data_IF_435461037809
#
_entry.id   IF_435461037809
#
_cell.length_a   1.000
_cell.length_b   1.000
_cell.length_c   1.000
_cell.angle_alpha   90.00
_cell.angle_beta   90.00
_cell.angle_gamma   90.00
#
_symmetry.space_group_name_H-M   'P 1'
#
loop_
_entity.id
_entity.type
_entity.pdbx_description
1 polymer ?
#
# COMPACT_ATOMS: atom_id res chain seq x y z
N UNK A 1 -4.97 18.90 -1.57
CA UNK A 1 -5.00 17.36 -1.23
C UNK A 1 -5.90 16.34 -2.26
N UNK A 2 -6.61 17.22 -2.60
CA UNK A 2 -7.61 15.62 -3.39
C UNK A 2 -7.24 15.38 -4.89
N UNK A 3 -6.47 16.60 -5.78
CA UNK A 3 -5.67 16.76 -6.82
C UNK A 3 -4.17 15.48 -7.19
N UNK A 4 -3.82 15.71 -5.37
CA UNK A 4 -2.52 14.72 -5.28
C UNK A 4 -1.34 15.76 -5.06
N UNK A 5 -1.58 16.95 -5.06
CA UNK A 5 -0.95 17.95 -5.03
C UNK A 5 0.65 17.74 -4.25
N UNK A 6 -0.26 18.04 -2.72
CA UNK A 6 0.79 17.61 -1.67
C UNK A 6 1.60 16.22 -1.87
N UNK A 7 0.94 15.32 -2.10
CA UNK A 7 1.95 13.94 -2.53
C UNK A 7 2.83 13.76 -3.43
N UNK A 8 2.70 14.61 -4.56
CA UNK A 8 3.34 15.14 -5.69
C UNK A 8 4.15 15.93 -5.26
N UNK A 9 4.56 16.70 -4.11
CA UNK A 9 5.51 17.56 -3.93
C UNK A 9 6.40 16.97 -2.84
N UNK A 10 5.99 15.85 -2.64
CA UNK A 10 6.49 14.73 -1.95
C UNK A 10 7.39 13.69 -2.86
N UNK A 11 6.95 13.74 -4.14
CA UNK A 11 7.75 12.84 -4.90
C UNK A 11 6.90 11.45 -4.78
N UNK A 12 5.44 11.51 -4.54
CA UNK A 12 4.63 10.32 -4.92
C UNK A 12 3.05 11.03 -5.79
N UNK A 13 3.37 9.91 -7.17
CA UNK A 13 2.63 10.54 -8.08
C UNK A 13 0.98 10.12 -8.05
N UNK A 14 0.84 9.17 -7.80
CA UNK A 14 -0.80 8.34 -7.21
C UNK A 14 -1.11 7.99 -6.57
N UNK A 15 -0.69 8.30 -5.16
CA UNK A 15 -1.57 8.29 -3.95
C UNK A 15 -3.02 8.03 -3.67
N UNK A 16 -2.97 9.46 -4.13
CA UNK A 16 -4.62 9.59 -4.09
C UNK A 16 -4.99 10.27 -5.48
N UNK A 17 -5.79 9.39 -6.25
CA UNK A 17 -6.42 9.82 -7.91
C UNK A 17 -7.93 9.71 -7.85
N UNK A 18 -8.49 10.80 -8.75
CA UNK A 18 -9.70 10.69 -9.29
C UNK A 18 -10.04 11.76 -8.19
N UNK A 19 -11.47 12.10 -7.99
CA UNK A 19 -12.36 13.09 -7.50
C UNK A 19 -13.35 12.23 -6.16
N UNK A 20 -13.20 11.20 -5.82
CA UNK A 20 -13.74 10.15 -5.13
C UNK A 20 -14.15 10.68 -3.87
N UNK A 21 -13.36 11.57 -3.37
CA UNK A 21 -13.31 12.23 -1.99
C UNK A 21 -13.46 13.38 -2.29
N UNK A 22 -13.68 14.29 -3.21
CA UNK A 22 -14.13 15.36 -3.24
C UNK A 22 -15.65 16.01 -3.37
N UNK A 23 -16.66 14.72 -3.09
CA UNK A 23 -18.46 14.96 -3.15
C UNK A 23 -18.31 15.87 -1.77
N UNK A 24 -17.66 16.53 -0.98
CA UNK A 24 -17.62 17.09 -0.05
C UNK A 24 -17.63 18.68 -0.57
N UNK A 25 -16.66 18.55 -1.74
CA UNK A 25 -16.91 20.19 -2.21
C UNK A 25 -18.14 20.71 -2.70
N UNK A 26 -18.82 19.96 -3.42
CA UNK A 26 -20.22 20.31 -4.14
C UNK A 26 -21.30 20.20 -3.02
N UNK A 27 -21.38 19.96 -2.10
CA UNK A 27 -22.51 19.75 -0.57
C UNK A 27 -21.57 20.51 0.20
N UNK A 28 -20.45 21.28 0.31
CA UNK A 28 -19.89 22.27 1.01
C UNK A 28 -21.15 23.24 1.71
N UNK A 29 -21.13 23.31 2.79
CA UNK A 29 -22.01 24.11 4.11
C UNK A 29 -20.59 24.46 5.55
N UNK A 30 -21.40 25.25 6.26
CA UNK A 30 -20.83 25.77 7.10
C UNK A 30 -20.88 23.86 8.20
N UNK A 31 -22.02 23.35 8.09
CA UNK A 31 -21.79 22.23 8.92
C UNK A 31 -20.96 21.13 8.65
N UNK A 32 -20.66 21.13 7.00
CA UNK A 32 -19.25 20.05 6.69
C UNK A 32 -18.07 20.98 7.04
N UNK A 33 -17.80 22.14 6.86
CA UNK A 33 -16.51 22.75 7.37
C UNK A 33 -16.34 22.19 8.77
N UNK A 34 -16.92 22.97 10.11
CA UNK A 34 -17.69 21.95 11.62
C UNK A 34 -16.89 20.58 11.39
N UNK A 35 -17.32 19.71 10.74
CA UNK A 35 -17.24 18.69 10.92
C UNK A 35 -16.14 18.09 10.69
N UNK A 36 -15.17 18.43 9.21
CA UNK A 36 -14.40 18.37 8.47
C UNK A 36 -12.87 19.34 9.92
N UNK A 37 -13.56 19.69 10.21
CA UNK A 37 -12.63 20.79 11.35
C UNK A 37 -12.54 19.61 12.73
N UNK A 38 -13.50 19.25 13.00
CA UNK A 38 -13.81 18.12 14.49
C UNK A 38 -12.69 17.05 13.65
N UNK A 39 -13.14 16.37 12.67
CA UNK A 39 -12.23 15.06 12.17
C UNK A 39 -10.52 15.78 12.03
N UNK A 40 -10.39 16.80 11.45
CA UNK A 40 -8.55 17.04 11.53
C UNK A 40 -8.72 17.63 12.87
N UNK A 41 -9.23 17.98 14.31
CA UNK A 41 -8.95 18.06 15.25
C UNK A 41 -8.53 17.04 15.68
N UNK A 42 -9.50 15.87 16.16
CA UNK A 42 -9.01 14.98 16.26
C UNK A 42 -7.86 13.64 15.75
N UNK A 43 -7.50 14.23 14.62
CA UNK A 43 -6.13 13.09 13.60
C UNK A 43 -5.12 13.78 13.93
N UNK A 44 -5.08 15.48 14.84
CA UNK A 44 -3.97 16.14 15.05
C UNK A 44 -3.63 15.99 16.20
N UNK A 45 -4.10 15.04 17.00
CA UNK A 45 -3.98 14.71 18.82
C UNK A 45 -3.28 13.18 18.23
N UNK A 46 -3.47 12.61 16.98
CA UNK A 46 -2.27 11.73 17.16
C UNK A 46 -0.87 12.05 17.17
N UNK A 47 -0.04 11.44 17.76
CA UNK A 47 1.07 11.74 16.88
C UNK A 47 1.51 11.00 15.56
N UNK A 48 2.15 11.46 15.03
CA UNK A 48 2.33 10.91 13.54
C UNK A 48 3.59 9.97 13.76
N UNK A 49 4.16 10.02 14.80
CA UNK A 49 5.87 9.31 14.96
C UNK A 49 5.31 7.54 15.26
N UNK A 50 4.38 7.80 15.82
CA UNK A 50 3.67 6.23 16.54
C UNK A 50 3.74 5.60 15.32
N UNK A 51 2.94 6.21 14.22
CA UNK A 51 3.52 5.24 12.56
C UNK A 51 4.36 5.10 12.11
N UNK A 52 5.53 5.85 12.33
CA UNK A 52 6.72 5.38 12.16
C UNK A 52 7.29 4.30 13.07
N UNK A 53 7.52 4.34 14.13
CA UNK A 53 7.70 3.72 15.18
C UNK A 53 7.00 2.14 15.42
N UNK A 54 5.85 1.84 14.41
CA UNK A 54 5.40 0.62 14.16
C UNK A 54 4.23 1.15 13.32
N UNK A 55 4.84 -0.04 11.86
CA UNK A 55 3.81 0.46 10.85
C UNK A 55 2.61 -0.32 10.62
N UNK A 56 3.25 -1.88 11.42
CA UNK A 56 2.45 -2.64 11.90
C UNK A 56 1.47 -2.41 12.47
N UNK A 57 1.34 -1.73 13.23
CA UNK A 57 0.14 -1.05 14.48
C UNK A 57 -0.91 -0.43 13.61
N UNK A 58 -0.34 0.84 13.03
CA UNK A 58 -0.94 1.33 11.45
C UNK A 58 -1.68 0.79 10.94
N UNK A 59 -0.95 -0.52 10.19
CA UNK A 59 -1.54 -1.11 8.75
C UNK A 59 -3.04 -1.83 9.40
N UNK A 60 -2.87 -2.62 10.53
CA UNK A 60 -4.01 -3.09 11.61
C UNK A 60 -4.97 -1.92 12.09
N UNK A 61 -4.56 -0.59 11.98
CA UNK A 61 -5.44 0.24 12.01
C UNK A 61 -6.40 0.95 11.43
N UNK A 62 -5.53 0.93 9.88
CA UNK A 62 -5.99 1.24 8.67
C UNK A 62 -7.44 0.05 8.35
N UNK A 63 -7.00 -1.45 8.40
CA UNK A 63 -7.58 -2.17 8.31
C UNK A 63 -8.64 -2.31 8.84
N UNK A 64 -8.59 -1.94 10.06
CA UNK A 64 -10.01 -1.74 11.28
C UNK A 64 -10.89 -0.94 10.48
N UNK A 65 -10.23 0.93 10.25
CA UNK A 65 -11.01 1.84 9.46
C UNK A 65 -11.53 1.27 8.49
N UNK A 66 -11.04 0.77 7.26
CA UNK A 66 -11.44 0.01 5.96
C UNK A 66 -12.78 -0.57 6.41
N UNK A 67 -12.24 -1.74 7.23
CA UNK A 67 -14.00 -2.73 7.73
C UNK A 67 -14.69 -1.86 8.42
N UNK A 68 -14.49 -0.93 8.97
CA UNK A 68 -15.49 -0.24 10.27
C UNK A 68 -16.53 0.92 9.38
N UNK A 69 -15.74 1.50 7.93
CA UNK A 69 -16.03 2.73 7.27
C UNK A 69 -17.08 1.46 6.41
N UNK A 70 -16.98 0.70 5.86
CA UNK A 70 -18.22 -0.36 4.55
C UNK A 70 -18.95 -1.27 5.29
N UNK A 71 -20.35 -1.01 5.58
CA UNK A 71 -21.14 -1.50 6.08
C UNK A 71 -21.06 -3.17 5.18
N UNK A 72 -21.70 -4.21 6.08
CA UNK A 72 -21.47 -5.76 6.07
C UNK A 72 -22.15 -6.08 4.64
N UNK A 73 -23.35 -5.45 4.30
CA UNK A 73 -24.26 -5.73 2.91
C UNK A 73 -23.47 -5.12 2.07
N UNK A 74 -22.55 -4.06 1.95
CA UNK A 74 -21.72 -3.48 0.98
C UNK A 74 -20.50 -4.25 0.81
N UNK A 75 -20.02 -4.90 1.72
CA UNK A 75 -18.47 -5.54 1.85
C UNK A 75 -19.37 -7.10 0.88
N UNK A 76 -20.24 -7.22 1.44
CA UNK A 76 -20.60 -8.82 1.08
C UNK A 76 -21.31 -8.76 -0.75
N UNK A 77 -21.84 -7.29 -0.70
CA UNK A 77 -22.29 -7.44 -2.71
C UNK A 77 -20.77 -7.06 -3.07
N UNK A 78 -19.74 -6.66 -2.54
CA UNK A 78 -18.19 -5.78 -3.49
C UNK A 78 -17.45 -7.30 -3.10
N UNK A 79 -17.78 -8.44 -2.88
CA UNK A 79 -17.33 -9.60 -2.50
C UNK A 79 -15.33 -9.24 -1.40
N UNK A 80 -15.93 -8.38 -0.79
CA UNK A 80 -14.68 -8.02 -0.04
C UNK A 80 -14.80 -8.92 1.31
N UNK A 81 -13.90 -9.96 1.32
CA UNK A 81 -13.49 -10.95 2.02
C UNK A 81 -12.00 -11.18 2.75
N UNK A 82 -12.09 -10.34 4.08
CA UNK A 82 -10.53 -10.33 4.80
C UNK A 82 -9.90 -11.37 4.54
N UNK A 83 -8.63 -11.52 4.17
CA UNK A 83 -7.15 -12.76 4.38
C UNK A 83 -6.55 -12.65 5.67
N UNK A 84 -6.86 -13.15 6.39
CA UNK A 84 -6.02 -12.99 7.52
C UNK A 84 -4.45 -13.03 7.03
N UNK A 85 -3.72 -12.76 8.15
CA UNK A 85 -2.24 -12.55 7.37
C UNK A 85 -1.70 -14.09 7.70
N UNK A 86 -1.75 -14.83 8.64
CA UNK A 86 -1.38 -16.22 9.04
C UNK A 86 -1.90 -16.94 7.27
N UNK A 87 -3.32 -16.48 6.76
CA UNK A 87 -3.80 -17.50 6.02
C UNK A 87 -2.78 -16.82 4.85
N UNK A 88 -2.80 -15.83 4.07
CA UNK A 88 -1.56 -14.95 3.25
C UNK A 88 -0.23 -15.92 3.30
N UNK A 89 0.64 -15.59 4.20
CA UNK A 89 1.54 -16.09 4.66
C UNK A 89 2.28 -17.47 4.10
N UNK A 90 0.83 -17.91 4.45
CA UNK A 90 0.86 -19.93 3.99
C UNK A 90 0.60 -19.62 2.58
N UNK A 91 0.09 -19.29 1.87
CA UNK A 91 -0.38 -19.38 0.45
C UNK A 91 0.77 -18.34 -0.11
N UNK A 92 1.86 -17.64 0.43
CA UNK A 92 2.91 -16.86 -0.02
C UNK A 92 3.57 -18.14 -0.08
N UNK A 93 3.84 -18.86 1.01
CA UNK A 93 5.15 -19.79 1.35
C UNK A 93 4.62 -21.12 0.13
N UNK A 94 3.56 -21.19 0.16
CA UNK A 94 2.97 -22.92 -0.56
C UNK A 94 3.42 -22.17 -2.31
N UNK A 95 3.63 -20.91 -2.80
CA UNK A 95 3.84 -20.66 -4.00
C UNK A 95 5.12 -21.53 -4.99
N UNK A 96 5.28 -22.24 -3.49
CA UNK A 96 7.37 -22.58 -3.67
C UNK A 96 8.67 -21.84 -3.43
N UNK A 97 9.38 -22.44 -3.78
CA UNK A 97 10.72 -22.11 -3.58
C UNK A 97 11.24 -21.03 -4.92
N UNK A 98 12.16 -20.53 -4.86
CA UNK A 98 11.78 -19.01 -3.98
C UNK A 98 11.22 -17.82 -5.78
N UNK A 99 9.76 -17.62 -5.61
CA UNK A 99 9.64 -16.87 -6.43
C UNK A 99 10.34 -15.02 -6.54
N UNK A 100 10.92 -14.99 -5.28
CA UNK A 100 12.15 -13.68 -5.04
C UNK A 100 13.55 -14.75 -4.41
N UNK A 101 13.86 -15.46 -4.86
CA UNK A 101 15.38 -16.03 -3.91
C UNK A 101 16.11 -15.51 -5.09
N UNK A 102 17.35 -14.99 -4.60
CA UNK A 102 18.58 -14.95 -5.32
C UNK A 102 19.43 -16.03 -5.13
N UNK A 103 19.95 -16.70 -6.31
CA UNK A 103 20.75 -18.35 -5.51
C UNK A 103 22.38 -17.38 -5.21
N UNK A 104 22.31 -17.96 -4.02
CA UNK A 104 23.45 -17.56 -2.99
C UNK A 104 24.75 -17.68 -3.58
N UNK A 105 25.29 -16.83 -3.70
CA UNK A 105 26.90 -16.61 -4.75
C UNK A 105 26.34 -15.92 -6.17
N UNK A 106 25.38 -15.04 -6.46
CA UNK A 106 25.49 -14.49 -7.36
C UNK A 106 25.57 -12.92 -6.93
N UNK A 107 26.58 -12.39 -7.49
CA UNK A 107 26.27 -10.99 -7.33
C UNK A 107 25.23 -10.05 -7.66
N UNK A 108 24.74 -9.08 -7.26
CA UNK A 108 23.46 -8.61 -7.68
C UNK A 108 22.99 -8.29 -9.38
N UNK A 109 22.32 -9.49 -9.03
CA UNK A 109 21.98 -9.24 -10.37
C UNK A 109 21.82 -7.95 -11.33
N UNK A 110 22.33 -8.16 -12.21
CA UNK A 110 22.18 -6.87 -13.41
C UNK A 110 20.63 -6.99 -13.93
N UNK A 111 19.58 -7.19 -13.03
CA UNK A 111 18.82 -7.20 -13.76
C UNK A 111 17.44 -7.36 -12.85
N UNK A 112 16.03 -6.52 -12.82
CA UNK A 112 15.28 -7.37 -12.24
C UNK A 112 14.89 -8.05 -11.71
N UNK A 113 14.19 -9.26 -10.60
CA UNK A 113 13.84 -10.60 -10.58
C UNK A 113 12.69 -10.70 -11.89
N UNK A 114 13.09 -11.93 -12.17
CA UNK A 114 12.42 -12.52 -13.54
C UNK A 114 10.51 -12.31 -13.38
N UNK A 115 10.50 -12.94 -11.99
CA UNK A 115 9.24 -13.12 -11.12
C UNK A 115 8.54 -11.87 -10.89
N UNK A 116 7.19 -11.75 -11.21
CA UNK A 116 6.32 -10.51 -10.51
C UNK A 116 5.18 -11.32 -10.01
N UNK A 117 4.56 -10.85 -8.85
CA UNK A 117 3.52 -11.01 -8.58
C UNK A 117 2.28 -9.97 -8.77
N UNK A 118 1.26 -10.28 -9.32
CA UNK A 118 0.14 -9.62 -9.38
C UNK A 118 -0.81 -10.12 -8.05
N UNK A 119 -1.36 -9.34 -7.71
CA UNK A 119 -2.72 -9.68 -7.04
C UNK A 119 -3.61 -8.84 -7.64
N UNK A 120 -4.48 -9.44 -8.62
CA UNK A 120 -5.53 -9.19 -9.48
C UNK A 120 -7.30 -8.83 -8.13
N UNK A 121 -7.10 -8.86 -6.92
CA UNK A 121 -8.42 -8.25 -6.21
C UNK A 121 -7.48 -8.49 -4.84
N UNK A 122 -6.97 -6.82 -4.99
CA UNK A 122 -5.93 -7.31 -3.55
C UNK A 122 -6.37 -6.33 -2.42
N UNK A 123 -7.98 -6.05 -2.13
CA UNK A 123 -8.16 -4.89 -1.44
C UNK A 123 -7.73 -4.41 -0.36
N UNK A 124 -7.15 -4.93 0.51
CA UNK A 124 -5.98 -3.40 1.22
C UNK A 124 -4.74 -3.97 1.51
N UNK A 125 -4.22 -4.14 0.06
CA UNK A 125 -3.67 -4.72 -0.29
C UNK A 125 -2.34 -6.01 0.89
N UNK A 126 -2.70 -6.73 1.81
CA UNK A 126 -2.40 -7.90 2.70
C UNK A 126 -1.11 -8.80 1.72
N UNK A 127 -1.81 -9.27 0.80
CA UNK A 127 -0.90 -9.90 0.27
C UNK A 127 0.36 -8.79 -0.29
N UNK A 128 0.08 -8.18 -0.79
CA UNK A 128 1.40 -6.90 -1.29
C UNK A 128 2.12 -6.41 -0.16
N UNK A 129 1.38 -6.47 0.78
CA UNK A 129 2.58 -5.97 1.95
C UNK A 129 4.10 -7.27 2.69
N UNK A 130 2.74 -8.19 2.49
CA UNK A 130 3.59 -9.89 3.04
C UNK A 130 4.86 -9.97 1.54
N UNK A 131 4.39 -9.68 0.55
CA UNK A 131 5.38 -9.78 -0.45
C UNK A 131 6.54 -8.69 -0.55
N UNK A 132 6.31 -7.53 -0.23
CA UNK A 132 7.09 -6.60 0.03
C UNK A 132 7.89 -6.84 1.16
N UNK A 133 7.94 -7.36 2.03
CA UNK A 133 8.68 -7.78 3.56
C UNK A 133 9.80 -8.84 2.80
N UNK A 134 9.14 -10.04 2.39
CA UNK A 134 10.43 -11.00 1.84
C UNK A 134 10.85 -10.72 0.87
N UNK A 135 10.56 -9.53 -0.28
CA UNK A 135 11.31 -9.12 -1.26
C UNK A 135 12.74 -8.07 -0.51
N UNK A 136 12.37 -7.06 0.85
CA UNK A 136 12.86 -6.49 1.31
C UNK A 136 14.48 -7.06 2.15
N UNK A 137 13.50 -8.48 2.51
CA UNK A 137 14.92 -9.41 3.68
C UNK A 137 15.66 -10.08 2.13
N UNK A 138 15.01 -10.48 1.03
CA UNK A 138 15.90 -11.50 0.22
C UNK A 138 16.64 -10.35 -0.09
N UNK A 139 16.33 -8.84 -1.21
CA UNK A 139 17.29 -8.03 -1.15
C UNK A 139 18.43 -7.66 -0.59
N UNK A 140 18.16 -7.94 1.17
CA UNK A 140 18.94 -7.77 2.02
C UNK A 140 20.34 -8.73 2.01
N UNK A 141 19.50 -9.96 2.03
CA UNK A 141 20.53 -11.17 1.85
C UNK A 141 21.64 -10.96 0.75
N UNK A 142 20.61 -10.44 -0.94
CA UNK A 142 21.48 -10.86 -1.54
C UNK A 142 22.43 -9.34 -1.88
N UNK A 143 22.29 -8.53 -0.98
CA UNK A 143 23.27 -7.64 -1.02
C UNK A 143 22.88 -6.14 -1.69
N UNK A 144 21.82 -6.10 -1.87
CA UNK A 144 21.02 -4.92 -2.68
C UNK A 144 20.93 -3.61 -1.79
N UNK A 145 21.72 -2.05 -2.53
CA UNK A 145 21.05 -1.34 -1.62
C UNK A 145 19.77 -1.01 -1.99
N UNK A 146 19.82 -0.17 -0.85
CA UNK A 146 17.76 0.64 -0.55
C UNK A 146 17.18 0.54 -1.51
N UNK A 147 18.27 1.69 -2.23
CA UNK A 147 17.76 2.14 -3.17
C UNK A 147 17.29 1.05 -4.91
N UNK A 148 18.14 0.15 -5.05
CA UNK A 148 17.68 -1.24 -6.02
C UNK A 148 16.69 -2.12 -5.17
N UNK A 149 16.46 -1.97 -3.89
CA UNK A 149 15.64 -2.77 -3.17
C UNK A 149 14.18 -2.17 -3.62
N UNK A 150 13.93 -1.28 -3.36
CA UNK A 150 13.28 -0.19 -3.92
C UNK A 150 12.41 -0.38 -5.35
N UNK A 151 13.23 -0.16 -6.41
CA UNK A 151 13.29 -0.56 -7.41
C UNK A 151 12.85 -1.87 -8.07
N UNK A 152 12.96 -2.86 -7.37
CA UNK A 152 12.63 -4.36 -7.23
C UNK A 152 11.58 -4.35 -6.98
N UNK A 153 11.10 -4.11 -5.97
CA UNK A 153 10.02 -3.74 -5.41
C UNK A 153 8.74 -3.16 -6.43
N UNK A 154 9.24 -2.01 -6.37
CA UNK A 154 7.92 -1.05 -6.96
C UNK A 154 7.75 -1.61 -8.85
N UNK A 155 8.82 -2.64 -9.28
CA UNK A 155 8.80 -3.57 -10.55
C UNK A 155 8.13 -5.14 -10.45
N UNK A 156 8.02 -5.44 -8.98
CA UNK A 156 7.63 -6.91 -9.12
C UNK A 156 6.40 -6.76 -8.09
N UNK A 157 5.72 -6.11 -7.63
CA UNK A 157 4.90 -5.97 -6.91
C UNK A 157 3.64 -5.05 -6.98
N UNK A 158 2.54 -5.64 -7.88
CA UNK A 158 1.40 -5.09 -8.44
C UNK A 158 0.17 -5.82 -7.75
N UNK A 159 -0.76 -4.67 -7.32
CA UNK A 159 -1.84 -5.02 -7.00
C UNK A 159 -3.40 -4.16 -8.06
N UNK A 160 -4.12 -4.74 -8.42
CA UNK A 160 -5.32 -4.48 -9.21
C UNK A 160 -6.45 -4.80 -7.81
N UNK A 161 -7.30 -3.90 -7.70
CA UNK A 161 -8.97 -4.09 -7.36
C UNK A 161 -10.00 -2.92 -7.92
N UNK A 162 -11.09 -3.65 -7.92
CA UNK A 162 -12.29 -2.75 -8.65
C UNK A 162 -12.95 -1.54 -7.24
N UNK A 163 -12.36 -1.37 -6.47
CA UNK A 163 -13.16 -0.68 -4.91
C UNK A 163 -12.17 0.33 -4.99
N UNK A 164 -12.47 1.82 -5.14
CA UNK A 164 -12.02 2.78 -5.08
C UNK A 164 -10.96 3.32 -3.41
N UNK A 165 -11.87 2.31 -2.70
CA UNK A 165 -11.45 2.74 -1.04
C UNK A 165 -10.65 1.71 -1.07
N UNK A 166 -10.43 0.86 -1.49
CA UNK A 166 -9.52 -0.58 -1.03
C UNK A 166 -8.35 -0.39 -1.60
N UNK A 167 -8.16 0.08 -3.32
CA UNK A 167 -7.45 0.69 -3.75
C UNK A 167 -6.76 1.61 -3.02
N UNK A 168 -7.37 2.80 -2.49
CA UNK A 168 -6.49 3.82 -2.14
C UNK A 168 -5.90 3.15 -0.19
N UNK A 169 -6.55 2.30 0.05
CA UNK A 169 -6.19 1.67 1.60
C UNK A 169 -4.96 1.09 1.00
N UNK A 170 -4.78 -0.27 -0.06
CA UNK A 170 -3.45 -0.64 -0.58
C UNK A 170 -2.48 0.29 -0.99
N UNK A 171 -2.60 1.26 -1.59
CA UNK A 171 -1.87 2.21 -1.73
C UNK A 171 -1.01 2.69 -0.46
N UNK A 172 -1.92 3.18 0.76
CA UNK A 172 -1.33 3.58 1.74
C UNK A 172 -0.54 2.49 2.76
N UNK A 173 -1.08 1.30 2.83
CA UNK A 173 0.05 0.15 3.40
C UNK A 173 1.03 -0.22 2.54
N UNK A 174 1.14 -0.16 1.25
CA UNK A 174 1.99 -0.09 0.07
C UNK A 174 3.16 0.67 0.57
N UNK A 175 2.88 2.26 0.92
CA UNK A 175 3.41 3.18 1.75
C UNK A 175 4.48 2.81 2.53
N UNK A 176 3.37 2.66 3.73
CA UNK A 176 4.12 2.48 4.51
C UNK A 176 4.95 0.94 4.71
N UNK A 177 4.97 0.01 3.98
CA UNK A 177 5.57 -1.22 3.85
C UNK A 177 7.27 -0.77 3.15
N UNK A 178 7.47 0.43 2.18
CA UNK A 178 8.21 1.13 1.67
C UNK A 178 8.68 2.17 2.36
N UNK A 179 8.45 2.82 3.39
CA UNK A 179 8.03 4.07 4.17
C UNK A 179 9.86 3.85 3.87
N UNK A 180 10.48 2.83 5.03
CA UNK A 180 12.21 3.49 5.19
C UNK A 180 13.05 3.08 3.45
N UNK A 181 12.43 2.80 2.64
CA UNK A 181 12.99 2.70 1.09
C UNK A 181 13.27 4.06 0.52
N UNK A 182 12.03 4.93 0.96
CA UNK A 182 11.89 6.08 0.36
C UNK A 182 12.70 6.94 0.19
N UNK A 183 13.38 7.53 1.38
CA UNK A 183 14.14 8.03 1.34
C UNK A 183 15.78 8.14 0.28
N UNK A 184 16.22 7.17 -0.53
CA UNK A 184 16.84 6.50 -1.64
C UNK A 184 16.27 6.36 -2.49
N UNK A 185 15.05 6.85 -2.96
CA UNK A 185 14.38 6.88 -4.45
C UNK A 185 15.66 7.47 -5.47
N UNK A 186 15.87 7.08 -6.39
CA UNK A 186 15.76 7.64 -7.68
C UNK A 186 15.30 8.75 -8.57
N UNK A 187 13.61 8.53 -8.41
CA UNK A 187 13.05 8.83 -9.18
C UNK A 187 11.77 9.52 -8.46
N UNK A 188 10.20 9.92 -9.08
CA UNK A 188 9.40 10.24 -8.31
C UNK A 188 8.94 8.64 -8.18
N UNK A 189 8.41 8.39 -7.03
CA UNK A 189 7.36 6.79 -6.85
C UNK A 189 5.58 6.95 -7.16
N UNK A 190 5.72 6.56 -8.03
CA UNK A 190 4.46 5.44 -8.22
C UNK A 190 3.99 3.99 -7.91
N UNK A 191 3.08 4.02 -6.76
CA UNK A 191 2.55 3.15 -6.05
C UNK A 191 1.93 2.04 -7.02
N UNK A 192 2.32 0.56 -7.62
CA UNK A 192 1.74 0.10 -8.31
C UNK A 192 0.45 -0.88 -7.75
N UNK A 193 -0.63 0.04 -7.79
CA UNK A 193 -1.68 -0.38 -7.66
C UNK A 193 -2.69 0.46 -7.87
N UNK A 194 -3.65 -0.34 -8.97
CA UNK A 194 -4.81 0.16 -9.70
C UNK A 194 -6.05 -0.08 -9.73
N UNK A 195 -6.57 1.01 -9.95
CA UNK A 195 -8.12 1.02 -9.90
C UNK A 195 -8.76 0.30 -11.29
N UNK A 196 -8.95 -0.93 -11.49
CA UNK A 196 -9.37 -1.78 -12.65
C UNK A 196 -10.25 -2.93 -12.22
N UNK A 197 -10.67 -3.50 -12.97
CA UNK A 197 -11.57 -4.72 -13.03
C UNK A 197 -10.57 -5.77 -13.81
N UNK A 198 -10.76 -6.99 -13.37
CA UNK A 198 -9.05 -7.88 -13.45
C UNK A 198 -9.89 -9.16 -14.26
#
# INVERSE_FOLDING_TARGET
>A
LESGGLFRTLGLKNLLEGDFFAWYLDAWNPEVEEALRQVLARLAEYNPATVQDDPHSARDLLKKLYHYLLPRDIRHDLGEFYTPDWLAERLLNQLGEPWFIMPPGNHPPRGLPDKRLLDPACGSGTFLVLAIRALKVNCFLAGFSEADTLEVILNSVVGIDLNPLAVTAARVNYLLAIADLLPYRRREVEIPVYLADS
#
